data_IF_120343190556
#
_entry.id   IF_120343190556
#
_cell.length_a   1.000
_cell.length_b   1.000
_cell.length_c   1.000
_cell.angle_alpha   90.00
_cell.angle_beta   90.00
_cell.angle_gamma   90.00
#
_symmetry.space_group_name_H-M   'P 1'
#
loop_
_entity.id
_entity.type
_entity.pdbx_description
1 polymer ?
#
# COMPACT_ATOMS: atom_id res chain seq x y z
N UNK A 1 -2.37 14.97 7.74
CA UNK A 1 -3.70 14.66 7.78
C UNK A 1 -4.01 13.00 8.66
N UNK A 2 -5.45 12.75 8.73
CA UNK A 2 -5.60 12.28 9.87
C UNK A 2 -6.22 10.82 9.47
N UNK A 3 -6.01 10.02 9.85
CA UNK A 3 -6.57 8.45 9.69
C UNK A 3 -7.37 8.10 10.58
N UNK A 4 -8.84 7.72 10.81
CA UNK A 4 -9.23 7.27 12.28
C UNK A 4 -9.19 5.52 11.96
N UNK A 5 -8.74 5.10 13.14
CA UNK A 5 -9.13 3.32 12.68
C UNK A 5 -10.82 2.91 13.27
N UNK A 6 -11.18 2.00 12.31
CA UNK A 6 -12.78 1.83 12.18
C UNK A 6 -12.77 0.12 13.30
N UNK A 7 -13.08 0.54 14.82
CA UNK A 7 -13.35 -0.63 15.58
C UNK A 7 -14.27 -0.85 15.30
N UNK A 8 -15.19 -0.50 14.18
CA UNK A 8 -16.50 -2.00 14.49
C UNK A 8 -15.62 -2.81 12.84
N UNK A 9 -14.28 -2.91 12.42
CA UNK A 9 -13.47 -4.07 11.56
C UNK A 9 -13.39 -5.08 12.75
N UNK A 10 -13.11 -4.90 13.69
CA UNK A 10 -13.07 -5.85 14.98
C UNK A 10 -14.05 -7.21 15.17
N UNK A 11 -15.62 -6.17 15.69
CA UNK A 11 -16.53 -6.85 15.80
C UNK A 11 -16.78 -8.54 16.42
N UNK A 12 -15.88 -9.06 17.05
CA UNK A 12 -15.20 -10.60 17.43
C UNK A 12 -16.03 -11.28 16.11
N UNK A 13 -15.40 -11.04 15.10
CA UNK A 13 -16.10 -11.63 13.62
C UNK A 13 -14.84 -13.21 13.53
N UNK A 14 -13.51 -12.67 13.44
CA UNK A 14 -12.03 -13.69 13.43
C UNK A 14 -12.21 -15.04 14.20
N UNK A 15 -12.36 -15.84 13.44
CA UNK A 15 -13.19 -17.41 14.30
C UNK A 15 -11.17 -18.12 14.74
N UNK A 16 -10.59 -17.75 14.80
CA UNK A 16 -9.38 -17.67 15.27
C UNK A 16 -8.54 -17.05 15.57
N UNK A 17 -7.52 -16.66 16.56
CA UNK A 17 -6.44 -16.06 16.54
C UNK A 17 -5.37 -16.15 15.39
N UNK A 18 -5.54 -16.98 15.43
CA UNK A 18 -4.33 -17.17 13.94
C UNK A 18 -5.21 -16.38 12.45
N UNK A 19 -6.34 -16.87 12.26
CA UNK A 19 -6.62 -15.67 11.42
C UNK A 19 -6.53 -14.29 11.79
N UNK A 20 -7.20 -14.04 12.78
CA UNK A 20 -6.98 -12.39 12.67
C UNK A 20 -5.16 -11.93 12.82
N UNK A 21 -3.99 -12.82 13.34
CA UNK A 21 -2.64 -12.71 13.11
C UNK A 21 -2.49 -12.71 11.30
N UNK A 22 -3.00 -13.40 10.75
CA UNK A 22 -2.88 -13.34 9.11
C UNK A 22 -3.25 -11.72 8.31
N UNK A 23 -4.30 -11.35 8.94
CA UNK A 23 -4.93 -10.02 8.61
C UNK A 23 -3.89 -8.62 9.01
N UNK A 24 -2.95 -9.02 10.02
CA UNK A 24 -2.64 -7.99 10.55
C UNK A 24 -1.06 -7.95 9.63
N UNK A 25 -0.92 -8.43 8.72
CA UNK A 25 0.55 -8.11 7.69
C UNK A 25 0.12 -6.94 7.15
N UNK A 26 -1.13 -6.87 6.77
CA UNK A 26 -1.37 -5.64 5.69
C UNK A 26 -1.85 -4.40 6.56
N UNK A 27 -1.81 -4.54 7.70
CA UNK A 27 -2.22 -3.25 9.04
C UNK A 27 -0.99 -3.00 8.96
N UNK A 28 0.30 -3.95 9.12
CA UNK A 28 2.20 -3.02 9.73
C UNK A 28 2.46 -2.81 8.44
N UNK A 29 2.03 -3.63 7.29
CA UNK A 29 2.40 -3.25 5.91
C UNK A 29 2.15 -1.08 5.64
N UNK A 30 0.57 -0.96 5.95
CA UNK A 30 0.13 0.57 6.02
C UNK A 30 0.94 1.30 6.92
N UNK A 31 1.27 0.74 8.47
CA UNK A 31 1.86 1.71 9.19
C UNK A 31 3.06 1.92 8.68
N UNK A 32 3.99 0.78 7.93
CA UNK A 32 5.28 0.97 7.55
C UNK A 32 5.36 2.62 6.63
N UNK A 33 4.18 1.77 5.38
CA UNK A 33 4.08 3.19 4.81
C UNK A 33 4.02 4.69 5.33
N UNK A 34 2.92 4.72 6.05
CA UNK A 34 2.00 5.94 7.22
C UNK A 34 3.56 6.78 7.81
N UNK A 35 4.53 5.72 8.66
CA UNK A 35 5.92 6.00 8.92
C UNK A 35 6.74 6.85 8.01
N UNK A 36 6.86 7.02 6.60
CA UNK A 36 7.48 7.59 5.75
C UNK A 36 6.63 8.94 5.26
N UNK A 37 5.51 8.78 5.76
CA UNK A 37 4.67 10.11 5.56
C UNK A 37 4.64 11.63 6.55
N UNK A 38 3.52 11.80 6.76
CA UNK A 38 2.88 12.92 7.59
C UNK A 38 1.34 12.38 7.90
N UNK A 39 1.52 11.40 7.47
CA UNK A 39 0.00 10.68 8.42
C UNK A 39 0.04 10.33 9.76
N UNK A 40 -1.15 10.91 10.33
CA UNK A 40 -1.01 10.60 11.75
C UNK A 40 -2.39 9.17 11.80
N UNK A 41 -2.66 8.74 12.81
CA UNK A 41 -3.39 7.25 12.78
C UNK A 41 -4.18 7.67 14.29
N UNK A 42 -5.23 8.26 14.25
CA UNK A 42 -6.22 8.02 15.53
C UNK A 42 -7.23 6.93 15.69
N UNK A 43 -7.22 6.84 17.31
CA UNK A 43 -7.78 5.77 17.96
C UNK A 43 -8.83 5.90 18.89
N UNK A 44 -10.13 5.45 18.93
CA UNK A 44 -10.90 5.51 20.14
C UNK A 44 -10.55 5.09 21.34
N UNK A 45 -10.73 5.40 22.50
CA UNK A 45 -10.09 4.95 23.83
C UNK A 45 -10.80 3.42 23.70
N UNK A 46 -11.24 2.90 23.48
CA UNK A 46 -12.06 1.72 23.56
C UNK A 46 -11.49 0.88 22.86
N UNK A 47 -10.79 1.42 21.60
CA UNK A 47 -10.09 0.10 21.04
C UNK A 47 -9.75 -1.04 21.79
N UNK A 48 -9.00 -1.19 22.63
CA UNK A 48 -8.11 -2.39 22.95
C UNK A 48 -9.64 -2.99 24.27
N UNK A 49 -10.96 -2.73 23.97
CA UNK A 49 -11.73 -3.14 24.32
C UNK A 49 -12.64 -4.24 23.33
N UNK A 50 -12.54 -3.85 22.78
CA UNK A 50 -13.00 -3.85 21.33
C UNK A 50 -12.73 -5.71 20.91
N UNK A 51 -14.04 -6.48 20.80
CA UNK A 51 -14.00 -7.92 20.67
C UNK A 51 -12.83 -8.31 19.49
N UNK A 52 -12.52 -9.28 19.81
CA UNK A 52 -11.52 -9.76 18.13
C UNK A 52 -12.10 -10.75 17.64
N UNK A 53 -12.22 -11.76 18.51
CA UNK A 53 -13.05 -12.95 18.16
C UNK A 53 -14.03 -12.81 19.12
N UNK A 54 -14.90 -14.03 18.65
CA UNK A 54 -16.43 -13.99 19.68
C UNK A 54 -15.97 -14.23 21.66
N UNK A 55 -14.90 -14.74 22.07
CA UNK A 55 -14.91 -14.69 22.97
C UNK A 55 -13.58 -13.71 23.55
N UNK A 56 -12.61 -13.30 23.21
CA UNK A 56 -11.46 -12.40 23.11
C UNK A 56 -11.12 -11.05 22.68
N UNK A 57 -11.18 -10.09 23.59
CA UNK A 57 -10.73 -8.81 23.21
C UNK A 57 -9.48 -8.46 22.80
N UNK A 58 -9.16 -7.06 21.92
CA UNK A 58 -8.09 -6.79 21.98
C UNK A 58 -6.96 -6.85 22.30
N UNK A 59 -7.03 -6.24 23.82
CA UNK A 59 -6.10 -6.40 25.04
C UNK A 59 -5.89 -7.72 25.05
N UNK A 60 -6.74 -8.77 25.50
CA UNK A 60 -6.40 -9.88 26.08
C UNK A 60 -5.71 -10.78 25.00
N UNK A 61 -6.24 -10.18 23.74
CA UNK A 61 -4.59 -11.32 22.88
C UNK A 61 -3.32 -10.44 22.90
N UNK A 62 -3.34 -9.29 23.61
CA UNK A 62 -1.76 -8.63 23.09
C UNK A 62 -1.20 -8.80 24.63
N UNK A 63 -2.33 -9.57 25.40
CA UNK A 63 -1.53 -9.75 26.48
C UNK A 63 -1.20 -11.62 26.89
N UNK A 64 -1.58 -12.66 25.90
CA UNK A 64 -1.35 -13.73 25.93
C UNK A 64 -0.05 -14.24 25.29
N UNK A 65 0.36 -14.41 26.24
CA UNK A 65 2.05 -15.28 26.52
C UNK A 65 2.12 -16.38 25.65
N UNK A 66 1.17 -16.75 25.21
CA UNK A 66 1.10 -18.17 24.36
C UNK A 66 2.10 -17.52 22.68
N UNK A 67 1.24 -16.66 22.56
CA UNK A 67 1.29 -16.06 20.99
C UNK A 67 2.28 -14.93 21.04
N UNK A 68 3.08 -14.26 22.39
CA UNK A 68 3.62 -13.07 22.63
C UNK A 68 5.15 -13.72 21.51
N UNK A 69 5.64 -15.12 21.08
CA UNK A 69 6.74 -15.28 20.72
C UNK A 69 6.51 -15.32 18.89
N UNK A 70 5.46 -15.08 18.28
CA UNK A 70 4.48 -14.84 17.11
C UNK A 70 5.33 -13.74 16.47
N UNK A 71 6.03 -13.90 15.18
CA UNK A 71 7.12 -12.35 15.19
C UNK A 71 5.69 -11.37 14.58
N UNK A 72 4.51 -12.07 13.88
CA UNK A 72 3.55 -10.98 13.56
C UNK A 72 2.93 -10.14 15.17
N UNK A 73 2.50 -10.75 16.05
CA UNK A 73 2.66 -10.53 17.04
C UNK A 73 3.46 -9.11 17.86
N UNK A 74 4.78 -9.66 17.66
CA UNK A 74 5.59 -8.89 17.81
C UNK A 74 5.81 -7.22 17.08
N UNK A 75 5.69 -7.55 16.12
CA UNK A 75 5.36 -6.44 14.77
C UNK A 75 4.19 -5.86 15.49
N UNK A 76 3.41 -6.04 15.52
CA UNK A 76 2.06 -5.81 16.02
C UNK A 76 2.39 -4.91 17.20
N UNK A 77 2.08 -5.72 18.40
CA UNK A 77 2.63 -5.06 19.31
C UNK A 77 4.18 -3.95 19.42
N UNK A 78 4.59 -3.74 18.53
CA UNK A 78 5.52 -3.09 17.99
C UNK A 78 4.49 -1.79 17.25
N UNK A 79 3.61 -1.80 16.50
CA UNK A 79 3.26 -1.44 16.18
C UNK A 79 2.28 -0.39 16.81
N UNK A 80 1.64 -1.27 18.31
CA UNK A 80 0.32 -1.28 18.49
C UNK A 80 1.15 -0.13 19.89
N UNK A 81 2.46 -0.36 20.36
CA UNK A 81 3.35 0.27 21.44
C UNK A 81 3.89 1.66 20.80
N UNK A 82 3.73 2.06 19.34
CA UNK A 82 3.92 3.42 18.75
C UNK A 82 2.89 4.03 18.65
N UNK A 83 1.48 3.47 18.76
CA UNK A 83 0.32 3.61 18.98
C UNK A 83 -0.26 4.23 20.25
N UNK A 84 0.48 3.75 21.80
CA UNK A 84 0.24 3.83 22.87
C UNK A 84 1.14 4.85 23.45
N UNK A 85 2.36 4.93 23.13
CA UNK A 85 3.37 5.23 23.71
C UNK A 85 3.19 6.91 23.30
N UNK A 86 2.61 7.13 22.53
CA UNK A 86 2.53 8.59 22.26
C UNK A 86 0.96 8.83 21.53
N UNK A 87 -0.54 8.55 22.33
CA UNK A 87 -1.50 7.81 21.72
C UNK A 87 -2.58 9.51 21.39
N UNK A 88 -2.65 9.08 19.96
CA UNK A 88 -3.39 10.54 19.23
C UNK A 88 -4.85 9.67 19.39
N UNK A 89 -5.69 9.84 20.68
CA UNK A 89 -7.04 9.33 20.81
C UNK A 89 -8.04 10.52 20.25
N UNK A 90 -8.73 10.35 19.11
CA UNK A 90 -9.41 11.08 18.79
C UNK A 90 -10.55 11.58 19.75
N UNK A 91 -10.96 11.38 20.97
CA UNK A 91 -11.37 11.49 21.75
C UNK A 91 -10.98 12.67 22.74
N UNK A 92 -9.38 13.01 22.90
CA UNK A 92 -8.67 14.02 23.42
C UNK A 92 -8.92 15.84 22.33
N UNK A 93 -9.34 15.36 21.18
CA UNK A 93 -9.63 16.43 20.22
C UNK A 93 -11.09 15.97 19.55
N UNK A 94 -12.28 15.43 20.64
CA UNK A 94 -13.09 15.28 19.30
C UNK A 94 -14.01 15.89 18.48
N UNK A 95 -14.12 15.96 17.38
CA UNK A 95 -14.06 17.12 16.12
C UNK A 95 -15.92 16.81 15.83
N UNK A 96 -16.34 15.78 15.85
CA UNK A 96 -17.96 15.17 15.89
C UNK A 96 -18.70 15.62 16.77
N UNK A 97 -20.08 16.20 16.65
CA UNK A 97 -20.74 16.91 18.20
C UNK A 97 -21.69 16.33 17.65
N UNK A 98 -22.68 16.32 19.00
CA UNK A 98 -23.93 15.41 19.65
C UNK A 98 -25.13 16.49 18.65
N UNK A 99 -25.10 17.38 18.63
CA UNK A 99 -25.89 18.22 17.21
C UNK A 99 -25.93 17.78 16.15
N UNK A 100 -25.03 17.16 15.67
CA UNK A 100 -25.42 16.02 14.52
C UNK A 100 -25.40 14.39 14.58
N UNK A 101 -26.47 13.80 13.57
CA UNK A 101 -26.95 12.94 13.40
C UNK A 101 -26.06 12.05 12.60
N UNK A 102 -24.95 10.92 12.88
CA UNK A 102 -24.27 10.04 11.98
C UNK A 102 -24.81 8.96 11.43
N UNK A 103 -25.83 8.84 10.74
CA UNK A 103 -26.42 7.29 10.78
C UNK A 103 -25.35 6.49 9.60
N UNK A 104 -25.51 5.57 10.27
CA UNK A 104 -24.20 4.45 9.67
C UNK A 104 -25.14 2.82 10.09
N UNK A 105 -25.34 2.15 8.71
CA UNK A 105 -25.83 0.83 8.90
C UNK A 105 -25.04 -0.37 10.05
N UNK A 106 -24.06 -0.13 9.97
CA UNK A 106 -23.04 -0.78 11.34
C UNK A 106 -23.49 -0.43 12.73
N UNK A 107 -24.08 0.65 13.39
CA UNK A 107 -24.16 0.64 14.53
C UNK A 107 -26.02 1.82 14.75
N UNK A 108 -26.07 1.70 16.01
CA UNK A 108 -27.27 2.28 16.45
C UNK A 108 -27.21 3.60 16.97
N UNK A 109 -25.94 3.96 17.40
CA UNK A 109 -25.10 5.26 17.92
C UNK A 109 -25.28 6.54 16.78
N UNK A 110 -25.79 7.29 16.90
CA UNK A 110 -25.93 8.62 16.13
C UNK A 110 -24.69 9.45 16.28
N UNK A 111 -23.84 9.20 17.03
CA UNK A 111 -22.63 10.03 17.48
C UNK A 111 -21.82 9.16 18.36
N UNK A 112 -20.20 9.41 18.38
CA UNK A 112 -19.28 8.63 19.22
C UNK A 112 -18.47 7.81 18.87
N UNK A 113 -18.44 7.20 17.57
CA UNK A 113 -17.63 6.82 17.32
C UNK A 113 -16.97 6.96 15.83
N UNK A 114 -16.36 5.89 15.44
CA UNK A 114 -15.15 6.50 14.70
C UNK A 114 -15.49 6.97 13.27
N UNK A 115 -16.38 6.11 12.79
CA UNK A 115 -16.69 6.91 11.45
C UNK A 115 -17.55 8.02 11.28
N UNK A 116 -18.10 8.56 12.76
CA UNK A 116 -18.71 10.07 12.74
C UNK A 116 -17.77 10.70 12.94
N UNK A 117 -16.94 10.32 13.58
CA UNK A 117 -15.06 11.43 14.12
C UNK A 117 -14.93 11.55 12.80
N UNK A 118 -14.48 10.45 11.55
CA UNK A 118 -13.92 10.98 10.52
C UNK A 118 -14.72 11.31 9.50
N UNK A 119 -15.60 11.71 9.82
CA UNK A 119 -16.55 12.32 8.75
C UNK A 119 -16.63 13.85 9.11
N UNK A 120 -15.82 14.48 9.98
CA UNK A 120 -15.22 16.08 10.55
C UNK A 120 -14.16 16.11 10.09
N UNK A 121 -13.01 15.32 9.97
CA UNK A 121 -11.82 14.68 9.76
C UNK A 121 -11.63 14.99 8.01
N UNK A 122 -10.51 13.92 7.73
CA UNK A 122 -9.52 14.08 6.18
C UNK A 122 -10.33 13.03 5.31
N UNK A 123 -11.59 12.30 6.25
CA UNK A 123 -13.34 11.30 5.95
C UNK A 123 -12.11 9.97 5.07
N UNK A 124 -10.87 9.90 5.62
CA UNK A 124 -10.24 8.21 5.54
C UNK A 124 -10.26 7.61 7.14
N UNK A 125 -10.38 5.87 6.86
CA UNK A 125 -10.41 5.83 8.05
C UNK A 125 -9.56 4.14 7.25
N UNK A 126 -9.07 3.64 8.52
CA UNK A 126 -8.05 2.80 8.29
C UNK A 126 -9.19 1.12 8.98
N UNK A 127 -9.69 -0.03 8.37
CA UNK A 127 -10.40 -0.86 8.81
C UNK A 127 -9.09 -2.54 9.11
N UNK A 128 -9.52 -3.34 10.11
CA UNK A 128 -9.03 -4.17 9.68
C UNK A 128 -10.61 -5.24 8.77
N UNK A 129 -9.47 -6.50 8.29
CA UNK A 129 -10.19 -7.14 7.49
C UNK A 129 -11.78 -7.77 7.43
N UNK A 130 -12.18 -6.85 7.34
CA UNK A 130 -13.57 -7.52 7.65
C UNK A 130 -14.61 -7.57 6.71
N UNK A 131 -15.43 -8.05 6.38
CA UNK A 131 -16.36 -8.28 5.00
C UNK A 131 -17.14 -7.03 4.42
N UNK A 132 -17.62 -6.26 5.90
CA UNK A 132 -18.68 -5.14 5.57
C UNK A 132 -17.65 -4.00 5.12
N UNK A 133 -16.68 -4.24 5.02
CA UNK A 133 -15.70 -3.07 4.95
C UNK A 133 -14.23 -3.36 3.63
N UNK A 134 -14.90 -4.10 2.94
CA UNK A 134 -14.25 -4.34 1.49
C UNK A 134 -13.96 -3.65 0.61
N UNK A 135 -15.24 -2.77 0.54
CA UNK A 135 -15.22 -1.50 -0.42
C UNK A 135 -14.38 -0.35 0.05
N UNK A 136 -14.02 0.07 -1.11
CA UNK A 136 -13.26 1.48 -1.01
C UNK A 136 -13.68 2.52 -0.23
N UNK A 137 -15.35 2.36 -0.34
CA UNK A 137 -15.43 3.69 0.16
C UNK A 137 -16.93 3.76 1.34
N UNK A 138 -16.89 3.40 2.33
CA UNK A 138 -17.67 4.07 3.24
C UNK A 138 -18.83 5.14 3.06
N UNK A 139 -19.82 4.76 3.34
CA UNK A 139 -20.77 5.64 2.82
C UNK A 139 -21.56 5.84 4.19
N UNK A 140 -21.78 7.44 4.76
CA UNK A 140 -22.20 7.64 6.58
C UNK A 140 -23.10 8.96 5.77
N UNK A 141 -24.50 9.04 6.47
CA UNK A 141 -25.60 10.01 6.56
C UNK A 141 -25.12 11.12 7.68
N UNK A 142 -24.81 11.82 7.11
CA UNK A 142 -24.99 13.35 8.42
C UNK A 142 -26.30 13.94 8.19
N UNK A 143 -26.79 13.98 9.09
CA UNK A 143 -28.66 14.66 8.79
C UNK A 143 -29.12 13.84 7.56
N UNK A 144 -28.96 15.35 6.21
CA UNK A 144 -29.66 15.01 5.57
C UNK A 144 -28.60 14.93 4.51
N UNK A 145 -27.53 15.09 4.51
CA UNK A 145 -26.39 14.52 3.14
C UNK A 145 -25.96 13.46 3.70
N UNK A 146 -25.40 12.96 2.33
CA UNK A 146 -24.59 11.54 2.22
C UNK A 146 -22.90 12.39 2.56
N UNK A 147 -22.11 11.77 3.02
CA UNK A 147 -20.64 11.67 3.45
C UNK A 147 -19.98 10.46 2.87
N UNK A 148 -18.85 10.20 2.00
CA UNK A 148 -17.85 9.55 1.52
C UNK A 148 -16.72 9.72 2.08
N UNK A 149 -16.76 8.39 3.34
CA UNK A 149 -15.38 8.28 3.89
C UNK A 149 -14.19 7.63 2.35
N UNK A 150 -13.14 7.40 2.55
CA UNK A 150 -12.30 6.56 2.10
C UNK A 150 -11.59 5.46 3.00
N UNK A 151 -12.02 4.04 2.95
CA UNK A 151 -11.55 3.42 3.97
C UNK A 151 -10.30 2.36 3.60
N UNK A 152 -9.31 2.18 3.70
CA UNK A 152 -8.18 1.59 3.81
C UNK A 152 -8.27 0.78 4.41
N UNK A 153 -8.20 -0.68 3.87
CA UNK A 153 -8.00 -2.02 4.29
C UNK A 153 -6.98 -2.68 3.74
N UNK A 154 -6.25 -2.33 2.78
CA UNK A 154 -5.12 -3.07 2.07
C UNK A 154 -4.15 -1.93 1.75
N UNK A 155 -2.38 -2.21 1.96
CA UNK A 155 -1.70 -1.37 1.40
C UNK A 155 -1.56 -0.99 0.09
N UNK A 156 -1.98 -1.33 -0.86
CA UNK A 156 -2.13 -1.00 -2.01
C UNK A 156 -3.06 0.36 -1.97
N UNK A 157 -4.67 -0.02 -1.56
CA UNK A 157 -5.17 1.17 -1.77
C UNK A 157 -4.58 2.26 -0.93
N UNK A 158 -3.57 2.62 0.14
CA UNK A 158 -3.24 3.80 0.92
C UNK A 158 -2.21 4.22 -0.26
N UNK A 159 -1.59 3.02 -1.06
CA UNK A 159 -0.21 3.74 -2.11
C UNK A 159 -0.78 4.82 -2.66
N UNK A 160 -1.82 4.04 -3.68
CA UNK A 160 -3.03 4.65 -4.66
C UNK A 160 -3.10 6.16 -4.32
N UNK A 161 -3.70 6.09 -3.30
CA UNK A 161 -4.37 7.32 -2.54
C UNK A 161 -3.22 8.20 -2.18
N UNK A 162 -1.97 7.60 -1.78
CA UNK A 162 -0.67 8.94 -0.89
C UNK A 162 -0.50 9.23 -2.65
N UNK A 163 -0.20 8.29 -3.61
CA UNK A 163 0.22 8.84 -5.13
C UNK A 163 -0.75 9.87 -6.08
N UNK A 164 -2.09 9.49 -5.60
CA UNK A 164 -3.27 10.82 -6.20
C UNK A 164 -2.76 11.76 -5.70
N UNK A 165 -2.67 12.00 -4.28
CA UNK A 165 -2.47 13.02 -3.39
C UNK A 165 -1.29 13.92 -3.51
N UNK A 166 -0.07 13.35 -4.50
CA UNK A 166 1.11 13.39 -4.70
C UNK A 166 1.72 14.11 -3.04
N UNK A 167 1.50 13.16 -2.22
CA UNK A 167 2.01 12.71 -1.10
C UNK A 167 3.40 11.77 -0.80
N UNK A 168 3.39 11.20 -1.90
CA UNK A 168 4.83 10.45 -2.57
C UNK A 168 5.47 10.72 -3.63
N UNK A 169 6.53 10.10 -4.14
CA UNK A 169 6.57 10.53 -5.16
C UNK A 169 6.66 8.93 -6.26
N UNK A 170 6.87 8.87 -7.27
CA UNK A 170 6.76 8.19 -8.02
C UNK A 170 7.64 6.82 -8.02
N UNK A 171 9.19 6.76 -7.57
CA UNK A 171 10.09 6.03 -7.14
C UNK A 171 9.51 4.98 -6.03
N UNK A 172 9.28 5.84 -4.76
CA UNK A 172 8.70 6.00 -3.46
C UNK A 172 7.11 4.64 -3.52
N UNK A 173 6.86 5.05 -4.37
CA UNK A 173 5.49 4.29 -4.59
C UNK A 173 5.91 3.33 -5.11
N UNK A 174 7.01 3.07 -6.26
CA UNK A 174 6.70 1.71 -7.16
C UNK A 174 7.44 0.94 -5.85
N UNK A 175 8.81 1.67 -5.13
CA UNK A 175 9.23 0.65 -4.13
C UNK A 175 8.40 0.12 -2.99
N UNK A 176 7.60 0.93 -2.71
CA UNK A 176 6.33 0.11 -1.90
C UNK A 176 5.33 -0.66 -2.30
N UNK A 177 5.19 -0.32 -3.88
CA UNK A 177 4.08 -1.40 -4.36
C UNK A 177 4.39 -2.69 -4.62
N UNK A 178 5.78 -2.76 -5.44
CA UNK A 178 6.48 -4.25 -5.70
C UNK A 178 7.48 -4.71 -4.78
N UNK A 179 7.59 -4.26 -3.12
CA UNK A 179 8.27 -4.32 -2.33
C UNK A 179 9.04 -6.35 -2.33
N UNK A 180 7.71 -6.61 -2.78
CA UNK A 180 7.38 -8.27 -2.32
C UNK A 180 6.87 -8.84 -3.60
N UNK A 181 7.41 -8.34 -4.87
CA UNK A 181 7.36 -8.89 -6.01
C UNK A 181 7.93 -8.95 -6.88
N UNK A 182 7.60 -9.79 -8.03
CA UNK A 182 8.83 -10.48 -9.47
C UNK A 182 10.08 -9.16 -9.80
N UNK A 183 9.71 -7.67 -9.86
CA UNK A 183 9.99 -6.34 -9.90
C UNK A 183 10.73 -5.79 -8.50
N UNK A 184 12.22 -5.25 -9.08
CA UNK A 184 12.81 -4.23 -7.65
C UNK A 184 13.44 -3.02 -8.35
N UNK A 185 13.22 -2.22 -7.87
CA UNK A 185 13.55 -0.48 -8.40
C UNK A 185 14.58 -0.53 -7.65
N UNK A 186 15.35 -1.49 -6.77
CA UNK A 186 16.70 -0.89 -6.00
C UNK A 186 17.67 -0.59 -6.28
N UNK A 187 17.63 -0.65 -7.78
CA UNK A 187 19.01 -0.80 -8.73
C UNK A 187 18.98 0.53 -10.23
N UNK A 188 18.09 0.74 -9.83
CA UNK A 188 17.15 2.30 -10.94
C UNK A 188 18.38 2.95 -11.09
N UNK A 189 18.87 3.71 -11.70
CA UNK A 189 19.88 4.61 -12.32
C UNK A 189 19.10 5.94 -12.28
N UNK A 190 19.79 6.92 -11.39
CA UNK A 190 18.53 8.14 -11.24
C UNK A 190 18.51 8.97 -12.29
N UNK A 191 19.19 9.18 -13.16
CA UNK A 191 19.44 9.81 -14.23
C UNK A 191 18.65 9.41 -15.27
N UNK A 192 18.59 8.02 -15.54
CA UNK A 192 17.42 7.23 -16.54
C UNK A 192 16.48 7.15 -15.90
N UNK A 193 15.66 7.30 -14.64
CA UNK A 193 15.09 6.92 -13.96
C UNK A 193 13.38 7.56 -13.88
N UNK A 194 12.78 8.14 -12.72
CA UNK A 194 11.33 8.79 -12.89
C UNK A 194 11.57 10.24 -13.11
N UNK A 195 13.11 11.13 -12.90
CA UNK A 195 13.74 12.33 -13.16
C UNK A 195 13.32 12.43 -14.61
N UNK A 196 13.27 11.14 -16.03
CA UNK A 196 13.58 10.90 -17.19
C UNK A 196 12.01 11.55 -17.69
N UNK A 197 10.78 11.12 -17.18
CA UNK A 197 9.77 10.62 -17.70
C UNK A 197 8.72 12.17 -17.32
N UNK A 198 8.02 12.31 -18.11
CA UNK A 198 6.62 12.94 -18.24
C UNK A 198 5.92 12.07 -16.98
N UNK A 199 5.05 13.10 -16.11
CA UNK A 199 3.87 12.54 -15.81
C UNK A 199 3.00 11.36 -15.87
N UNK A 200 2.65 11.79 -17.45
CA UNK A 200 2.09 10.72 -18.22
C UNK A 200 2.82 9.93 -18.52
N UNK A 201 3.43 9.57 -18.69
CA UNK A 201 4.74 8.34 -19.57
C UNK A 201 4.98 8.05 -17.78
N UNK A 202 5.27 8.29 -16.82
CA UNK A 202 4.80 7.68 -15.49
C UNK A 202 4.46 6.83 -15.00
N UNK A 203 2.67 7.09 -15.36
CA UNK A 203 1.37 6.54 -15.12
C UNK A 203 2.11 4.98 -16.26
N UNK A 204 1.69 5.33 -17.42
CA UNK A 204 2.38 4.41 -18.25
C UNK A 204 2.67 3.21 -17.91
N UNK A 205 3.95 3.76 -17.40
CA UNK A 205 5.35 3.07 -16.83
C UNK A 205 4.65 2.10 -15.33
N UNK A 206 4.06 2.75 -14.88
CA UNK A 206 3.47 2.38 -13.60
C UNK A 206 2.41 1.21 -13.75
N UNK A 207 1.54 0.83 -15.25
CA UNK A 207 0.51 0.47 -15.13
C UNK A 207 1.20 -0.78 -15.57
N UNK A 208 2.54 -0.91 -17.30
CA UNK A 208 2.90 -1.91 -17.10
C UNK A 208 3.96 -2.57 -16.43
N UNK A 209 4.39 -1.85 -15.44
CA UNK A 209 5.34 -2.89 -14.32
C UNK A 209 3.75 -3.73 -13.46
N UNK A 210 2.79 -2.86 -13.38
CA UNK A 210 1.87 -3.74 -12.65
C UNK A 210 1.40 -5.27 -13.45
N UNK A 211 1.12 -4.59 -14.74
CA UNK A 211 1.01 -5.89 -15.54
C UNK A 211 2.14 -6.90 -15.81
N UNK A 212 3.27 -6.61 -15.56
CA UNK A 212 4.65 -7.01 -15.70
C UNK A 212 4.57 -8.69 -14.37
N UNK A 213 3.87 -7.45 -13.08
CA UNK A 213 4.01 -8.05 -11.89
C UNK A 213 2.81 -9.22 -12.00
N UNK A 214 1.74 -8.88 -12.38
CA UNK A 214 0.41 -9.99 -12.41
C UNK A 214 0.62 -11.26 -13.85
N UNK A 215 1.65 -10.73 -14.49
CA UNK A 215 2.12 -11.92 -15.41
C UNK A 215 2.99 -13.34 -15.28
N UNK A 216 2.79 -14.60 -15.54
CA UNK A 216 3.43 -15.38 -15.20
C UNK A 216 5.12 -15.43 -15.92
N UNK A 217 6.15 -15.80 -15.11
CA UNK A 217 7.63 -15.81 -15.96
C UNK A 217 7.46 -16.25 -17.73
N UNK A 218 6.40 -17.52 -17.93
CA UNK A 218 6.60 -17.87 -19.09
C UNK A 218 5.59 -17.38 -19.99
N UNK A 219 4.89 -16.74 -19.61
CA UNK A 219 3.51 -15.49 -20.30
C UNK A 219 3.78 -14.10 -20.62
N UNK A 220 5.62 -13.76 -19.86
CA UNK A 220 6.03 -12.43 -20.40
C UNK A 220 6.63 -12.43 -21.54
N UNK A 221 7.51 -13.07 -22.17
CA UNK A 221 8.07 -13.13 -23.21
C UNK A 221 7.39 -13.46 -24.65
N UNK A 222 5.71 -14.25 -24.49
CA UNK A 222 4.83 -14.24 -24.86
C UNK A 222 3.74 -13.31 -25.28
N UNK A 223 3.35 -12.12 -24.66
CA UNK A 223 2.60 -10.96 -24.05
C UNK A 223 3.20 -10.00 -25.18
N UNK A 224 1.86 -9.81 -26.39
CA UNK A 224 2.60 -8.91 -27.62
C UNK A 224 2.29 -7.47 -27.10
N UNK A 225 1.79 -7.07 -26.14
CA UNK A 225 2.17 -5.52 -24.92
C UNK A 225 3.81 -5.10 -24.72
N UNK A 226 4.40 -6.22 -24.39
CA UNK A 226 5.82 -5.90 -23.41
C UNK A 226 6.32 -6.18 -24.05
N UNK A 227 6.49 -7.08 -25.33
CA UNK A 227 7.86 -7.82 -26.41
C UNK A 227 9.06 -7.88 -25.81
N UNK A 228 9.34 -8.52 -23.93
CA UNK A 228 10.12 -8.84 -23.31
C UNK A 228 11.16 -9.67 -24.48
N UNK A 229 12.44 -9.35 -24.33
CA UNK A 229 13.79 -9.96 -25.45
C UNK A 229 14.79 -9.40 -24.55
N UNK A 230 16.02 -10.25 -25.00
CA UNK A 230 17.14 -10.27 -24.67
C UNK A 230 17.59 -8.57 -25.48
N UNK A 231 18.50 -7.66 -24.50
CA UNK A 231 18.84 -6.76 -25.04
C UNK A 231 20.57 -7.46 -26.07
N UNK A 232 20.42 -7.12 -27.20
CA UNK A 232 21.59 -7.34 -27.98
C UNK A 232 22.09 -6.47 -29.27
N UNK A 233 22.75 -5.25 -28.14
CA UNK A 233 23.69 -4.15 -28.28
C UNK A 233 24.88 -4.48 -29.55
N UNK A 234 25.23 -3.59 -30.04
CA UNK A 234 26.13 -3.19 -30.95
C UNK A 234 27.44 -3.50 -30.21
N UNK A 235 28.76 -3.16 -29.87
CA UNK A 235 29.56 -2.87 -28.98
C UNK A 235 29.53 -1.70 -28.60
N UNK A 236 29.78 -0.79 -29.83
CA UNK A 236 29.69 0.58 -29.25
C UNK A 236 28.80 1.15 -28.84
N UNK A 237 27.40 1.01 -28.53
CA UNK A 237 26.20 0.68 -28.31
C UNK A 237 25.85 0.21 -27.10
N UNK A 238 26.33 -0.57 -26.63
CA UNK A 238 25.91 -1.11 -25.17
C UNK A 238 26.25 -0.23 -23.76
N UNK A 239 25.43 -0.04 -23.62
CA UNK A 239 24.98 0.90 -22.31
C UNK A 239 25.79 0.16 -21.05
N UNK A 240 25.69 -1.12 -21.12
CA UNK A 240 25.68 -1.72 -19.78
C UNK A 240 26.99 -2.45 -19.35
N UNK A 241 28.29 -1.95 -20.61
CA UNK A 241 29.65 -2.75 -20.86
C UNK A 241 30.21 -1.76 -19.80
N UNK A 242 30.20 -0.85 -20.02
CA UNK A 242 31.12 0.23 -18.85
C UNK A 242 30.39 0.04 -17.39
N UNK A 243 29.24 -0.44 -17.24
CA UNK A 243 28.74 -0.73 -15.41
C UNK A 243 28.97 -1.80 -15.04
N UNK A 244 28.35 -1.53 -13.54
CA UNK A 244 28.47 -2.83 -13.09
C UNK A 244 28.12 -3.68 -13.35
N UNK A 245 26.77 -4.25 -14.59
CA UNK A 245 25.89 -5.21 -14.60
C UNK A 245 26.45 -5.83 -16.16
N UNK A 246 28.43 -5.67 -16.50
CA UNK A 246 28.52 -5.62 -17.57
C UNK A 246 28.17 -7.15 -18.36
N UNK A 247 28.50 -8.41 -16.65
CA UNK A 247 28.69 -9.76 -16.69
C UNK A 247 26.99 -9.94 -16.61
N UNK A 248 26.08 -8.93 -16.58
CA UNK A 248 24.79 -9.88 -16.63
C UNK A 248 23.88 -9.75 -18.23
N UNK A 249 23.00 -10.60 -18.20
CA UNK A 249 21.96 -10.99 -19.50
C UNK A 249 21.17 -9.69 -18.99
N UNK A 250 21.37 -8.34 -19.86
CA UNK A 250 19.97 -7.43 -19.98
C UNK A 250 19.36 -8.16 -20.78
N UNK A 251 17.39 -7.56 -20.16
CA UNK A 251 16.96 -7.73 -21.09
C UNK A 251 15.95 -6.37 -21.22
N UNK A 252 15.15 -6.13 -22.22
CA UNK A 252 14.85 -4.95 -22.61
C UNK A 252 13.12 -5.15 -22.79
N UNK A 253 11.61 -4.56 -22.44
CA UNK A 253 10.37 -4.49 -22.82
C UNK A 253 9.99 -3.34 -23.33
N UNK A 254 8.54 -3.13 -23.10
CA UNK A 254 7.79 -1.90 -23.21
C UNK A 254 6.80 -1.53 -22.31
N UNK A 255 6.89 -0.47 -21.91
CA UNK A 255 5.93 -0.09 -21.31
C UNK A 255 4.50 0.92 -22.06
N UNK A 256 5.02 0.50 -23.25
CA UNK A 256 4.00 1.38 -24.62
C UNK A 256 4.80 1.61 -25.81
N UNK A 257 4.54 2.05 -26.97
CA UNK A 257 5.05 2.19 -28.07
C UNK A 257 6.36 2.78 -28.01
N UNK A 258 6.49 3.76 -27.28
CA UNK A 258 7.79 5.14 -27.21
C UNK A 258 8.54 4.37 -25.80
N UNK A 259 8.07 4.24 -25.03
CA UNK A 259 9.20 3.83 -23.26
C UNK A 259 9.28 2.65 -23.21
N UNK A 260 10.96 2.32 -23.06
CA UNK A 260 11.28 0.51 -22.61
C UNK A 260 11.60 1.12 -21.90
N UNK A 261 12.16 -0.09 -21.35
CA UNK A 261 12.52 -0.59 -19.47
C UNK A 261 13.44 -1.80 -19.89
N UNK A 262 15.16 -1.52 -19.07
CA UNK A 262 15.67 -2.13 -19.30
C UNK A 262 16.35 -2.94 -18.06
N UNK A 263 16.51 -4.36 -17.72
CA UNK A 263 16.79 -4.59 -16.47
C UNK A 263 17.15 -6.25 -16.57
N UNK A 264 17.83 -6.60 -15.35
CA UNK A 264 18.06 -8.00 -15.61
C UNK A 264 17.53 -9.30 -14.60
N UNK A 265 17.16 -10.47 -14.48
CA UNK A 265 16.87 -11.63 -13.97
C UNK A 265 17.16 -12.16 -12.98
N UNK A 266 17.96 -11.69 -11.81
CA UNK A 266 18.56 -12.90 -11.39
C UNK A 266 16.98 -13.72 -9.96
N UNK A 267 17.14 -14.87 -10.04
CA UNK A 267 16.52 -15.69 -9.35
C UNK A 267 14.98 -15.74 -9.96
N UNK A 268 13.85 -15.40 -8.93
CA UNK A 268 12.68 -15.11 -9.79
C UNK A 268 12.26 -13.47 -9.46
N UNK A 269 13.43 -12.70 -9.82
CA UNK A 269 13.18 -10.95 -9.68
C UNK A 269 14.26 -9.91 -10.72
N UNK A 270 13.32 -9.64 -11.61
CA UNK A 270 13.49 -8.72 -12.44
C UNK A 270 14.15 -7.25 -11.93
N UNK A 271 14.95 -6.83 -11.31
CA UNK A 271 16.06 -5.69 -11.53
C UNK A 271 15.72 -4.38 -12.59
N UNK A 272 15.06 -3.47 -12.81
CA UNK A 272 14.73 -2.90 -13.64
C UNK A 272 16.28 -1.27 -12.97
N UNK A 273 16.57 -1.30 -14.22
CA UNK A 273 18.11 -0.39 -14.04
C UNK A 273 17.89 1.09 -14.89
N UNK A 274 17.21 1.31 -16.11
CA UNK A 274 17.15 2.35 -16.62
C UNK A 274 15.50 2.50 -17.77
N UNK A 275 15.14 3.68 -17.74
CA UNK A 275 13.80 3.92 -19.21
C UNK A 275 14.88 4.78 -20.28
N UNK A 276 13.93 4.32 -20.86
CA UNK A 276 14.08 5.36 -22.42
C UNK A 276 13.26 5.60 -23.12
N UNK A 277 13.00 6.71 -23.55
CA UNK A 277 11.45 7.26 -24.70
C UNK A 277 12.20 7.78 -26.21
N UNK A 278 13.12 7.77 -26.18
CA UNK A 278 13.65 8.35 -27.80
C UNK A 278 14.31 7.33 -28.58
N UNK A 279 13.88 5.82 -27.95
CA UNK A 279 14.62 4.97 -28.79
C UNK A 279 15.75 5.04 -29.07
N UNK A 280 16.93 5.69 -28.85
CA UNK A 280 18.02 5.80 -29.13
C UNK A 280 19.13 4.61 -28.68
N UNK A 281 18.42 4.15 -27.42
CA UNK A 281 19.34 2.76 -27.06
C UNK A 281 18.51 1.50 -27.89
N UNK A 282 17.31 1.24 -27.71
CA UNK A 282 16.62 0.01 -28.18
C UNK A 282 16.79 -0.17 -29.77
N UNK A 283 17.31 0.96 -30.17
CA UNK A 283 17.37 0.40 -31.87
C UNK A 283 18.80 0.35 -32.07
N UNK A 284 19.54 -0.39 -31.26
CA UNK A 284 20.74 -0.83 -31.57
C UNK A 284 21.00 -1.97 -30.99
N UNK A 285 19.75 -2.23 -30.60
CA UNK A 285 19.98 -4.08 -29.61
C UNK A 285 18.50 -3.94 -28.51
#
# INVERSE_FOLDING_TARGET
MELVINEFSLEGHFNSIDDFLDSLIDVIKIETIMKKTSLKLLKHYELYSSLVTKELTLHEILLDNNIRTRPEIRKFKRLLSTLINDPPYWNDDQRHGSSNNYYCDYTEKTHGYSLAEACERDRIVLSFLHNKFKEPDIKIKKNLDEVTLLNIYNPRDLLDFLYEMELIDSYSYCLYWFKDSKISMDLLDEDYGFSSLQKHETKIFISAMKLFDELSWDDIPNHEGLQYKQYQPSSNEDWFRNSAYNDKQIFKFRANQKLRCFGFREDNIMYILRFETDHKISDHG
#
